data_IF_867804388506
#
_entry.id   IF_867804388506
#
_cell.length_a   1.000
_cell.length_b   1.000
_cell.length_c   1.000
_cell.angle_alpha   90.00
_cell.angle_beta   90.00
_cell.angle_gamma   90.00
#
_symmetry.space_group_name_H-M   'P 1'
#
loop_
_entity.id
_entity.type
_entity.pdbx_description
1 polymer ?
#
# COMPACT_ATOMS: atom_id res chain seq x y z
N UNK A 1 -27.61 1.30 16.59
CA UNK A 1 -26.50 2.25 16.78
C UNK A 1 -25.67 2.88 15.85
N UNK A 2 -24.84 3.65 15.54
CA UNK A 2 -24.31 3.85 14.45
C UNK A 2 -22.90 3.07 14.27
N UNK A 3 -22.77 2.56 13.20
CA UNK A 3 -21.64 1.32 13.01
C UNK A 3 -20.06 1.82 13.49
N UNK A 4 -19.46 1.04 14.03
CA UNK A 4 -17.88 1.61 14.47
C UNK A 4 -17.35 1.53 13.12
N UNK A 5 -16.68 3.19 13.01
CA UNK A 5 -15.97 3.11 11.43
C UNK A 5 -14.77 2.33 11.87
N UNK A 6 -14.19 1.14 11.60
CA UNK A 6 -12.64 0.82 11.98
C UNK A 6 -11.74 1.07 10.53
N UNK A 7 -11.32 1.73 11.01
CA UNK A 7 -9.96 2.31 10.46
C UNK A 7 -8.65 1.93 10.79
N UNK A 8 -7.52 1.30 10.69
CA UNK A 8 -6.62 1.21 11.36
C UNK A 8 -5.85 2.35 11.45
N UNK A 9 -5.81 2.90 12.58
CA UNK A 9 -4.97 4.11 13.31
C UNK A 9 -3.47 3.73 12.91
N UNK A 10 -2.42 4.42 12.65
CA UNK A 10 -1.13 4.23 12.87
C UNK A 10 -0.76 3.97 14.44
N UNK A 11 0.52 3.00 15.03
CA UNK A 11 0.38 2.62 16.19
C UNK A 11 1.12 3.18 17.57
N UNK A 12 1.21 4.10 16.34
CA UNK A 12 1.77 6.09 17.49
C UNK A 12 0.66 6.19 17.91
N UNK A 13 -0.43 6.67 17.49
CA UNK A 13 -1.85 7.02 17.55
C UNK A 13 -2.79 6.32 18.44
N UNK A 14 -2.25 4.93 18.27
CA UNK A 14 -2.99 3.98 19.32
C UNK A 14 -1.96 3.89 20.56
N UNK A 15 -1.05 4.31 20.63
CA UNK A 15 -0.10 4.35 21.90
C UNK A 15 -0.35 5.71 23.11
N UNK A 16 -1.18 6.68 21.82
CA UNK A 16 -1.37 8.03 22.57
C UNK A 16 -2.67 7.76 23.54
N UNK A 17 -3.80 7.26 22.50
CA UNK A 17 -5.04 6.76 22.75
C UNK A 17 -5.12 5.81 24.32
N UNK A 18 -4.12 4.99 24.06
CA UNK A 18 -3.69 4.29 25.40
C UNK A 18 -3.26 4.57 26.40
N UNK A 19 -2.29 5.56 26.59
CA UNK A 19 -1.66 6.26 27.20
C UNK A 19 -2.80 7.22 27.77
N UNK A 20 -3.66 7.75 27.08
CA UNK A 20 -4.53 8.81 27.44
C UNK A 20 -5.38 7.62 28.27
N UNK A 21 -6.10 6.84 27.95
CA UNK A 21 -7.12 5.75 28.57
C UNK A 21 -5.98 5.48 30.38
N UNK A 22 -4.77 5.45 30.58
CA UNK A 22 -4.33 5.19 31.43
C UNK A 22 -4.21 6.32 31.99
N UNK A 23 -5.12 7.71 32.06
CA UNK A 23 -4.72 8.32 32.57
C UNK A 23 -3.39 9.82 32.62
N UNK A 24 -3.11 9.54 31.51
CA UNK A 24 -2.22 10.00 31.46
C UNK A 24 -2.82 12.07 30.99
N UNK A 25 -2.09 12.72 31.86
CA UNK A 25 -2.54 13.85 31.58
C UNK A 25 -2.61 14.98 30.63
N UNK A 26 -1.32 14.96 29.99
CA UNK A 26 -0.38 15.76 29.39
C UNK A 26 0.15 14.80 27.98
N UNK A 27 -0.15 15.01 26.76
CA UNK A 27 0.46 13.72 26.08
C UNK A 27 0.91 14.61 24.86
N UNK A 28 1.31 15.44 24.83
CA UNK A 28 1.74 17.24 23.93
C UNK A 28 3.21 16.86 23.66
N UNK A 29 3.92 16.11 24.64
CA UNK A 29 5.23 16.13 24.63
C UNK A 29 5.77 14.40 24.59
N UNK A 30 4.79 13.49 24.33
CA UNK A 30 5.18 12.40 24.71
C UNK A 30 6.02 12.30 22.87
N UNK A 31 6.89 11.38 23.14
CA UNK A 31 7.75 11.04 22.05
C UNK A 31 6.70 10.56 20.89
N UNK A 32 6.14 9.81 20.62
CA UNK A 32 4.93 9.23 19.28
C UNK A 32 4.21 10.68 19.26
N UNK A 33 4.27 11.26 19.65
CA UNK A 33 2.89 12.38 19.40
C UNK A 33 4.21 13.67 18.75
N UNK A 34 5.61 13.52 19.27
CA UNK A 34 6.34 14.26 18.33
C UNK A 34 7.07 14.16 16.97
N UNK A 35 7.04 12.58 17.12
CA UNK A 35 7.63 11.91 15.77
C UNK A 35 5.97 11.91 15.03
N UNK A 36 4.98 11.88 15.86
CA UNK A 36 3.83 12.25 14.27
C UNK A 36 3.23 13.18 13.75
N UNK A 37 3.29 14.37 14.89
CA UNK A 37 2.39 15.70 14.65
C UNK A 37 3.15 16.17 13.33
N UNK A 38 4.83 16.39 12.99
CA UNK A 38 5.55 16.51 12.09
C UNK A 38 5.25 16.24 10.62
N UNK A 39 4.63 14.83 10.67
CA UNK A 39 4.33 14.38 9.82
C UNK A 39 2.96 14.70 9.06
N UNK A 40 1.90 14.57 10.13
CA UNK A 40 0.58 15.59 9.81
C UNK A 40 0.32 16.64 9.43
N UNK A 41 1.22 17.61 10.45
CA UNK A 41 0.77 18.88 10.07
C UNK A 41 1.62 19.37 8.65
N UNK A 42 2.62 18.93 8.00
CA UNK A 42 3.22 18.53 7.14
C UNK A 42 2.33 17.68 5.98
N UNK A 43 1.84 17.20 6.34
CA UNK A 43 0.38 16.11 4.92
C UNK A 43 -0.45 17.57 5.15
N UNK A 44 -1.00 17.50 6.00
CA UNK A 44 -2.14 18.41 5.84
C UNK A 44 -2.08 19.72 5.08
N UNK A 45 -1.02 20.54 5.43
CA UNK A 45 -0.92 21.47 4.76
C UNK A 45 -0.56 21.40 3.17
N UNK A 46 0.51 20.20 2.91
CA UNK A 46 0.20 19.99 1.58
C UNK A 46 -0.67 20.02 1.21
N UNK A 47 -1.25 18.54 1.38
CA UNK A 47 -2.70 18.64 1.21
C UNK A 47 -3.32 20.00 0.43
N UNK A 48 -3.59 21.02 1.64
CA UNK A 48 -4.13 22.14 1.45
C UNK A 48 -3.78 22.86 0.32
N UNK A 49 -2.15 23.22 0.15
CA UNK A 49 -1.22 23.79 -1.05
C UNK A 49 -1.58 23.37 -2.14
N UNK A 50 -1.33 22.01 -2.05
CA UNK A 50 -1.55 21.27 -3.44
C UNK A 50 -2.92 20.48 -3.89
N UNK A 51 -4.00 20.99 -3.30
CA UNK A 51 -4.98 20.38 -4.08
C UNK A 51 -5.36 21.27 -4.78
N UNK A 52 -5.12 20.79 -6.00
CA UNK A 52 -5.74 20.93 -7.34
C UNK A 52 -7.01 20.85 -8.04
N UNK A 53 -8.11 20.36 -7.06
CA UNK A 53 -9.32 20.23 -7.55
C UNK A 53 -10.25 20.82 -6.64
N UNK A 54 -11.35 21.70 -6.51
CA UNK A 54 -12.08 21.69 -5.62
C UNK A 54 -13.32 20.99 -5.05
N UNK A 55 -13.44 19.57 -5.56
CA UNK A 55 -13.64 18.23 -4.73
C UNK A 55 -12.90 17.60 -3.90
N UNK A 56 -11.50 18.46 -3.66
CA UNK A 56 -10.66 17.51 -2.80
C UNK A 56 -10.81 18.41 -1.45
N UNK A 57 -10.99 20.10 -1.64
CA UNK A 57 -11.22 20.87 -0.23
C UNK A 57 -12.12 20.12 0.71
N UNK A 58 -13.28 19.64 0.87
CA UNK A 58 -14.01 19.14 1.77
C UNK A 58 -13.19 18.66 2.88
N UNK A 59 -12.59 17.72 2.06
CA UNK A 59 -11.41 16.90 2.50
C UNK A 59 -10.28 17.34 3.19
N UNK A 60 -9.49 18.12 3.23
CA UNK A 60 -8.87 19.01 3.44
C UNK A 60 -9.17 19.80 4.39
N UNK A 61 -10.38 20.58 4.71
CA UNK A 61 -11.12 21.44 5.81
C UNK A 61 -11.15 20.77 6.96
N UNK A 62 -11.41 19.12 6.16
CA UNK A 62 -11.62 18.26 7.55
C UNK A 62 -10.36 17.75 7.79
N UNK A 63 -9.49 17.25 7.70
CA UNK A 63 -8.44 16.85 7.88
C UNK A 63 -7.82 18.23 8.80
N UNK A 64 -7.54 19.53 8.61
CA UNK A 64 -7.64 20.43 9.69
C UNK A 64 -8.08 20.92 10.44
N UNK A 65 -9.41 20.85 10.66
CA UNK A 65 -10.20 20.76 12.13
C UNK A 65 -9.96 19.68 13.05
N UNK A 66 -9.82 18.24 11.94
CA UNK A 66 -10.06 17.15 13.41
C UNK A 66 -8.18 17.04 13.60
N UNK A 67 -6.55 17.37 12.67
CA UNK A 67 -5.84 17.77 13.50
C UNK A 67 -5.53 18.30 14.51
N UNK A 68 -5.92 19.69 14.64
CA UNK A 68 -6.35 20.33 15.63
C UNK A 68 -7.02 19.73 16.71
N UNK A 69 -8.05 19.41 16.87
CA UNK A 69 -8.97 18.80 17.60
C UNK A 69 -8.37 17.94 18.28
N UNK A 70 -7.90 17.19 17.68
CA UNK A 70 -6.60 15.55 17.96
C UNK A 70 -5.58 16.43 18.91
N UNK A 71 -4.80 17.71 18.59
CA UNK A 71 -3.41 18.20 19.07
C UNK A 71 -3.98 18.84 21.31
N UNK A 72 -5.52 19.38 20.75
CA UNK A 72 -6.05 19.99 21.55
C UNK A 72 -6.39 18.97 22.94
N UNK A 73 -6.69 17.36 22.44
CA UNK A 73 -7.44 16.66 23.18
C UNK A 73 -5.80 15.75 24.04
N UNK A 74 -5.35 15.57 22.83
CA UNK A 74 -3.94 15.37 23.85
C UNK A 74 -3.20 16.61 25.18
N UNK A 75 -3.55 17.34 25.12
CA UNK A 75 -3.24 18.17 26.06
C UNK A 75 -4.11 18.43 26.95
N UNK A 76 -5.05 17.38 27.59
CA UNK A 76 -5.81 17.56 29.01
C UNK A 76 -6.93 17.39 28.19
N UNK A 77 -7.46 18.61 27.86
CA UNK A 77 -8.68 19.38 27.34
C UNK A 77 -10.20 18.45 27.42
N UNK A 78 -9.82 17.26 27.19
CA UNK A 78 -10.97 16.39 26.52
C UNK A 78 -11.43 15.06 26.72
N UNK A 79 -12.00 14.79 26.49
CA UNK A 79 -12.59 13.40 27.00
C UNK A 79 -11.84 12.23 26.01
N UNK A 80 -11.56 11.17 26.50
CA UNK A 80 -11.30 9.84 25.79
C UNK A 80 -11.68 9.46 24.47
N UNK A 81 -12.99 9.59 24.48
CA UNK A 81 -14.24 9.48 23.53
C UNK A 81 -13.99 10.18 22.15
N UNK A 82 -14.04 11.75 22.53
CA UNK A 82 -13.54 12.86 21.76
C UNK A 82 -12.73 12.48 21.10
N UNK A 83 -11.40 12.62 21.61
CA UNK A 83 -9.91 12.75 21.43
C UNK A 83 -10.11 11.50 20.15
N UNK A 84 -10.69 10.11 20.56
CA UNK A 84 -10.51 8.83 19.37
C UNK A 84 -11.61 8.96 18.63
N UNK A 85 -12.71 9.64 18.55
CA UNK A 85 -13.43 10.27 17.09
C UNK A 85 -12.53 11.53 16.16
N UNK A 86 -11.80 12.33 17.02
CA UNK A 86 -11.04 13.30 16.12
C UNK A 86 -10.23 12.43 15.55
N UNK A 87 -9.58 11.51 16.20
CA UNK A 87 -8.22 10.22 15.60
C UNK A 87 -9.12 9.73 14.51
N UNK A 88 -9.88 8.90 14.64
CA UNK A 88 -10.54 8.23 13.62
C UNK A 88 -11.22 9.17 12.50
N UNK A 89 -11.86 10.63 12.60
CA UNK A 89 -12.09 11.54 11.50
C UNK A 89 -11.01 12.39 10.84
N UNK A 90 -9.88 12.35 11.44
CA UNK A 90 -8.34 12.41 10.87
C UNK A 90 -8.19 11.85 9.67
N UNK A 91 -8.07 10.56 10.00
CA UNK A 91 -7.94 9.58 9.05
C UNK A 91 -8.66 9.02 8.27
N UNK A 92 -9.45 9.21 8.75
CA UNK A 92 -10.80 9.31 7.84
C UNK A 92 -10.63 10.18 6.07
N UNK A 93 -10.60 11.30 7.02
CA UNK A 93 -10.18 12.72 5.85
C UNK A 93 -8.87 12.72 4.64
N UNK A 94 -7.94 12.19 5.60
CA UNK A 94 -6.70 11.46 4.57
C UNK A 94 -7.07 10.32 3.76
N UNK A 95 -7.38 9.58 4.43
CA UNK A 95 -7.99 8.32 3.40
C UNK A 95 -8.94 8.92 2.48
N UNK A 96 -9.92 9.81 2.62
CA UNK A 96 -10.66 10.32 1.54
C UNK A 96 -9.93 11.32 0.64
N UNK A 97 -9.53 12.18 1.46
CA UNK A 97 -8.69 12.53 0.46
C UNK A 97 -7.91 11.77 -0.67
N UNK A 98 -6.86 10.98 -0.18
CA UNK A 98 -6.74 9.93 -1.43
C UNK A 98 -7.30 9.25 -2.33
N UNK A 99 -8.16 8.81 -1.89
CA UNK A 99 -9.78 8.07 -2.82
C UNK A 99 -10.17 8.93 -3.55
N UNK A 100 -10.86 10.58 -3.28
CA UNK A 100 -11.44 11.10 -4.26
C UNK A 100 -9.79 11.71 -5.19
N UNK A 101 -8.88 12.14 -4.55
CA UNK A 101 -7.88 11.91 -5.80
C UNK A 101 -7.53 11.13 -6.90
N UNK A 102 -7.75 9.67 -6.42
CA UNK A 102 -7.45 8.54 -7.19
C UNK A 102 -8.50 8.52 -8.35
N UNK A 103 -9.64 9.13 -8.23
CA UNK A 103 -10.70 9.40 -8.87
C UNK A 103 -10.88 10.33 -9.68
N UNK A 104 -10.00 11.78 -9.74
CA UNK A 104 -9.69 12.76 -10.63
C UNK A 104 -8.76 12.09 -11.65
N UNK A 105 -8.29 11.18 -12.23
CA UNK A 105 -7.94 10.76 -13.29
C UNK A 105 -6.65 11.52 -13.11
N UNK A 106 -5.98 10.68 -12.21
CA UNK A 106 -4.77 10.70 -11.88
C UNK A 106 -3.47 10.55 -13.06
N UNK A 107 -2.34 10.79 -13.49
CA UNK A 107 -2.02 10.44 -14.39
C UNK A 107 -1.12 9.60 -13.71
N UNK A 108 -0.48 7.97 -13.91
CA UNK A 108 -0.25 7.34 -13.18
C UNK A 108 1.50 7.65 -13.08
N UNK A 109 2.19 8.13 -14.01
CA UNK A 109 3.69 8.54 -13.86
C UNK A 109 3.54 9.99 -12.73
N UNK A 110 4.05 9.48 -11.85
CA UNK A 110 3.93 10.51 -10.50
C UNK A 110 4.35 11.53 -10.75
N UNK A 111 5.73 12.22 -11.70
CA UNK A 111 6.33 13.38 -11.76
C UNK A 111 4.96 14.17 -12.62
N UNK A 112 4.22 13.77 -13.83
CA UNK A 112 3.25 14.34 -14.79
C UNK A 112 2.15 14.70 -14.08
N UNK A 113 1.38 13.46 -12.79
CA UNK A 113 0.55 13.95 -12.09
C UNK A 113 0.73 14.80 -11.37
N UNK A 114 2.04 15.32 -10.35
CA UNK A 114 3.28 16.48 -9.74
C UNK A 114 2.76 17.50 -10.02
N UNK A 115 3.24 17.66 -11.52
CA UNK A 115 3.31 18.99 -12.16
C UNK A 115 1.96 19.41 -12.63
N UNK A 116 1.02 18.58 -13.20
CA UNK A 116 -0.85 19.06 -13.24
C UNK A 116 -1.35 19.59 -11.66
N UNK A 117 -1.11 18.81 -10.89
CA UNK A 117 -1.22 19.47 -9.90
C UNK A 117 -0.90 20.90 -9.56
N UNK A 118 0.45 20.92 -9.60
CA UNK A 118 1.14 22.06 -9.69
C UNK A 118 0.59 23.73 -9.73
N UNK A 119 -0.10 23.03 -11.27
CA UNK A 119 -0.39 24.35 -12.62
C UNK A 119 -1.91 24.00 -11.76
N UNK A 120 -2.63 23.56 -11.54
CA UNK A 120 -4.03 23.99 -11.00
C UNK A 120 -3.96 24.57 -9.64
N UNK A 121 -2.70 24.19 -8.61
CA UNK A 121 -2.34 24.91 -7.15
C UNK A 121 -2.26 26.69 -7.67
N UNK A 122 -1.47 26.59 -9.03
CA UNK A 122 -0.96 27.83 -9.11
C UNK A 122 -1.71 28.69 -9.17
N UNK A 123 -3.05 28.39 -10.52
CA UNK A 123 -4.32 29.15 -10.84
C UNK A 123 -5.06 29.52 -9.90
N UNK A 124 -4.92 28.26 -8.48
CA UNK A 124 -5.48 28.54 -7.79
C UNK A 124 -5.11 29.28 -6.56
N UNK A 125 -3.83 30.15 -7.25
CA UNK A 125 -3.25 30.85 -6.05
C UNK A 125 -2.60 30.79 -4.79
N UNK A 126 -2.63 28.99 -4.65
CA UNK A 126 -2.15 28.27 -3.50
C UNK A 126 -0.77 27.81 -3.55
N UNK A 127 0.33 28.27 -4.80
CA UNK A 127 1.58 27.63 -4.64
C UNK A 127 2.08 28.88 -5.80
N UNK A 128 3.48 29.46 -5.07
CA UNK A 128 4.28 30.39 -6.37
C UNK A 128 5.03 29.53 -7.32
N UNK A 129 5.31 30.32 -8.68
CA UNK A 129 6.36 29.57 -9.16
C UNK A 129 7.81 29.07 -8.67
N UNK A 130 8.51 29.98 -7.35
CA UNK A 130 9.24 28.76 -7.01
C UNK A 130 9.41 27.53 -6.37
N UNK A 131 8.19 26.74 -6.03
CA UNK A 131 7.79 25.70 -5.94
C UNK A 131 7.72 24.84 -7.25
N UNK A 132 7.21 25.47 -8.45
CA UNK A 132 6.70 24.98 -9.53
C UNK A 132 8.25 24.54 -10.35
N UNK A 133 8.91 25.45 -10.50
CA UNK A 133 10.36 25.02 -10.69
C UNK A 133 11.24 23.57 -10.50
N UNK A 134 11.26 23.13 -9.18
CA UNK A 134 12.18 22.00 -9.12
C UNK A 134 10.77 20.68 -9.68
N UNK A 135 9.67 20.74 -9.77
CA UNK A 135 8.90 19.93 -10.34
C UNK A 135 8.96 19.88 -11.61
N UNK A 136 8.61 20.88 -12.54
CA UNK A 136 8.95 21.05 -13.64
C UNK A 136 10.63 20.65 -13.83
N UNK A 137 11.85 20.70 -13.54
CA UNK A 137 12.72 19.77 -13.39
C UNK A 137 12.71 18.66 -13.51
N UNK A 138 11.94 17.65 -12.30
CA UNK A 138 11.55 16.00 -12.38
C UNK A 138 10.93 15.86 -13.27
N UNK A 139 9.91 16.86 -14.19
CA UNK A 139 9.40 16.30 -14.95
C UNK A 139 10.02 16.49 -16.65
N UNK A 140 10.94 17.43 -16.94
CA UNK A 140 12.01 17.36 -17.84
C UNK A 140 12.61 15.95 -17.72
N UNK A 141 13.56 16.06 -16.73
CA UNK A 141 14.59 14.67 -16.33
C UNK A 141 13.33 13.26 -16.52
N UNK A 142 11.91 12.91 -16.43
CA UNK A 142 11.06 11.73 -16.42
C UNK A 142 10.62 11.43 -18.01
N UNK A 143 10.55 12.85 -18.66
CA UNK A 143 10.32 12.75 -20.14
C UNK A 143 11.17 12.14 -20.62
N UNK A 144 12.76 13.02 -20.48
CA UNK A 144 14.17 12.49 -21.19
C UNK A 144 13.83 11.27 -21.06
N UNK A 145 14.25 10.67 -20.07
CA UNK A 145 14.10 9.25 -19.80
C UNK A 145 13.15 8.24 -20.61
N UNK A 146 11.55 8.37 -20.23
CA UNK A 146 10.71 8.09 -21.51
C UNK A 146 10.70 8.03 -23.13
N UNK A 147 11.85 9.21 -23.23
CA UNK A 147 12.20 9.41 -24.57
C UNK A 147 13.30 8.47 -25.20
N UNK A 148 14.31 8.27 -24.07
CA UNK A 148 15.43 7.26 -24.33
C UNK A 148 15.11 5.90 -24.12
N UNK A 149 13.90 5.44 -23.75
CA UNK A 149 13.62 4.03 -23.47
C UNK A 149 12.61 4.19 -24.96
N UNK A 150 11.71 5.18 -25.50
CA UNK A 150 11.48 4.82 -26.68
C UNK A 150 12.07 4.65 -28.01
N UNK A 151 13.37 5.54 -27.90
CA UNK A 151 14.57 5.64 -28.93
C UNK A 151 15.22 4.00 -28.74
N UNK A 152 14.89 3.36 -27.62
CA UNK A 152 15.81 2.13 -27.48
C UNK A 152 15.09 1.03 -28.26
N UNK A 153 13.68 1.05 -28.28
CA UNK A 153 12.50 -0.06 -28.83
C UNK A 153 11.59 0.68 -29.56
N UNK A 154 11.89 1.65 -30.26
CA UNK A 154 10.87 2.57 -31.33
C UNK A 154 10.80 1.33 -32.65
N UNK A 155 12.17 0.46 -33.11
CA UNK A 155 12.11 0.12 -34.39
C UNK A 155 10.91 -1.55 -33.85
N UNK A 156 10.93 -1.73 -32.56
CA UNK A 156 10.04 -3.04 -32.64
C UNK A 156 8.27 -2.78 -32.59
N UNK A 157 7.94 -1.94 -32.49
CA UNK A 157 6.23 -1.15 -32.14
C UNK A 157 6.16 -0.70 -34.06
N UNK A 158 4.75 -1.02 -33.99
CA UNK A 158 4.01 -0.42 -35.06
C UNK A 158 3.90 0.65 -35.50
N UNK A 159 3.90 1.28 -36.55
CA UNK A 159 4.00 3.02 -36.87
C UNK A 159 3.11 3.97 -36.26
N UNK A 160 1.76 3.51 -36.18
CA UNK A 160 0.73 3.65 -35.51
C UNK A 160 0.86 4.15 -34.11
N UNK A 161 1.11 2.89 -33.58
CA UNK A 161 1.77 3.62 -31.84
C UNK A 161 2.78 4.66 -31.88
N UNK A 162 3.92 4.23 -32.45
CA UNK A 162 5.37 5.38 -32.58
C UNK A 162 4.69 6.71 -32.75
N UNK A 163 3.92 7.05 -33.76
CA UNK A 163 3.02 8.35 -33.88
C UNK A 163 2.16 8.66 -32.98
N UNK A 164 1.83 8.00 -32.10
CA UNK A 164 0.74 7.81 -31.19
C UNK A 164 2.14 8.92 -30.12
N UNK A 165 3.24 8.23 -29.37
CA UNK A 165 3.80 8.49 -28.72
C UNK A 165 4.35 9.72 -28.56
N UNK A 166 5.06 9.33 -30.16
CA UNK A 166 5.62 11.18 -30.67
C UNK A 166 4.72 12.12 -30.40
N UNK A 167 3.43 12.33 -30.98
CA UNK A 167 2.50 13.16 -29.97
C UNK A 167 2.18 13.21 -28.66
N UNK A 168 2.52 12.44 -27.78
CA UNK A 168 2.32 12.12 -26.71
C UNK A 168 3.93 13.47 -26.70
N UNK A 169 4.78 12.75 -26.41
CA UNK A 169 5.74 14.02 -26.59
C UNK A 169 6.27 15.15 -27.06
N UNK A 170 5.45 15.34 -28.13
CA UNK A 170 5.58 17.15 -28.49
C UNK A 170 4.35 17.96 -27.66
N UNK A 171 3.45 16.68 -27.31
CA UNK A 171 2.31 17.27 -26.19
C UNK A 171 2.83 18.07 -25.08
N UNK A 172 3.64 17.29 -24.61
CA UNK A 172 4.80 17.49 -22.94
C UNK A 172 5.51 18.56 -23.71
N UNK A 173 6.09 18.85 -24.81
CA UNK A 173 7.14 19.59 -25.17
C UNK A 173 6.64 20.94 -25.20
N UNK A 174 4.99 20.86 -25.51
CA UNK A 174 4.32 22.21 -25.46
C UNK A 174 4.27 22.69 -24.47
N UNK A 175 3.43 22.07 -23.59
CA UNK A 175 3.19 21.96 -22.12
C UNK A 175 4.42 22.91 -20.89
N UNK A 176 5.09 22.03 -21.27
CA UNK A 176 6.91 22.99 -20.59
C UNK A 176 7.19 23.88 -21.24
N UNK A 177 7.06 24.45 -22.38
CA UNK A 177 7.08 25.18 -23.16
C UNK A 177 6.27 26.73 -22.20
N UNK A 178 4.67 26.27 -22.12
CA UNK A 178 3.61 26.91 -21.56
C UNK A 178 4.05 27.41 -19.96
N UNK A 179 4.96 26.71 -19.51
CA UNK A 179 4.97 26.59 -18.18
C UNK A 179 5.85 27.72 -17.71
N UNK A 180 7.13 28.24 -19.03
CA UNK A 180 8.20 28.50 -19.14
C UNK A 180 7.21 30.21 -19.52
N UNK A 181 6.65 30.34 -19.76
CA UNK A 181 5.48 32.06 -20.03
C UNK A 181 5.01 32.49 -19.02
N UNK A 182 4.94 31.33 -18.24
CA UNK A 182 4.36 32.04 -16.51
C UNK A 182 2.95 32.50 -16.78
N UNK A 183 2.04 32.36 -17.74
CA UNK A 183 1.65 33.03 -18.52
C UNK A 183 0.25 32.44 -18.05
N UNK A 184 -0.59 33.03 -16.73
CA UNK A 184 -2.30 32.09 -16.05
C UNK A 184 -3.27 32.06 -17.27
N UNK A 185 -3.38 32.49 -18.65
CA UNK A 185 -4.00 32.38 -19.35
C UNK A 185 -3.97 31.01 -20.19
N UNK A 186 -2.58 30.59 -20.19
CA UNK A 186 -2.17 29.06 -20.55
C UNK A 186 -2.01 27.92 -19.67
N UNK A 187 -2.07 28.15 -18.48
CA UNK A 187 -1.68 27.25 -17.54
C UNK A 187 -2.65 25.86 -17.62
N UNK A 188 -4.13 26.43 -17.80
CA UNK A 188 -5.22 24.98 -18.13
C UNK A 188 -5.02 24.32 -19.11
N UNK A 189 -4.33 24.76 -20.10
CA UNK A 189 -4.22 24.56 -21.54
C UNK A 189 -2.65 23.82 -21.63
N UNK A 190 -2.02 23.66 -20.72
CA UNK A 190 -0.45 23.33 -20.43
C UNK A 190 -0.62 21.83 -19.57
N UNK A 191 -2.06 22.38 -18.43
CA UNK A 191 -2.45 21.01 -17.67
C UNK A 191 -3.11 20.16 -18.24
N UNK A 192 -3.72 20.50 -19.33
CA UNK A 192 -4.54 19.78 -20.41
C UNK A 192 -3.67 18.75 -21.28
N UNK A 193 -2.58 19.43 -21.95
CA UNK A 193 -1.45 19.08 -22.63
C UNK A 193 -0.93 18.34 -21.54
N UNK A 194 -0.26 18.30 -20.56
CA UNK A 194 -0.08 17.23 -19.72
C UNK A 194 -0.85 16.25 -19.52
N UNK A 195 -2.01 16.44 -18.85
CA UNK A 195 -2.79 15.24 -19.29
C UNK A 195 -3.30 14.24 -20.43
N UNK A 196 -3.12 14.47 -21.28
CA UNK A 196 -2.88 13.89 -22.77
C UNK A 196 -2.12 13.31 -22.88
N UNK A 197 -0.67 13.96 -23.40
CA UNK A 197 0.10 13.33 -23.03
C UNK A 197 0.86 12.46 -22.42
N UNK A 198 0.26 12.23 -20.48
CA UNK A 198 0.13 11.19 -19.65
C UNK A 198 -0.51 10.19 -20.14
N UNK A 199 -1.62 9.99 -19.97
CA UNK A 199 -2.01 9.20 -21.09
C UNK A 199 -1.54 8.35 -21.91
N UNK A 200 -1.07 9.06 -22.92
CA UNK A 200 -0.42 8.03 -23.94
C UNK A 200 1.15 7.77 -23.68
N UNK A 201 1.22 8.40 -22.43
CA UNK A 201 2.60 7.77 -22.40
C UNK A 201 3.04 7.11 -21.31
N UNK A 202 1.75 7.09 -20.28
CA UNK A 202 1.79 5.80 -19.61
C UNK A 202 2.09 4.66 -20.03
N UNK A 203 1.45 4.63 -20.94
CA UNK A 203 1.79 2.72 -22.01
C UNK A 203 3.08 2.46 -21.66
N UNK A 204 4.26 3.43 -22.35
CA UNK A 204 5.66 3.44 -22.40
C UNK A 204 6.13 3.22 -20.82
N UNK A 205 6.05 4.06 -19.96
CA UNK A 205 5.84 3.61 -18.13
C UNK A 205 5.33 2.39 -17.72
N UNK A 206 3.92 2.06 -18.66
CA UNK A 206 3.84 0.81 -17.83
C UNK A 206 4.69 -0.38 -18.52
N UNK A 207 4.59 -0.28 -19.48
CA UNK A 207 5.78 -1.25 -20.47
C UNK A 207 7.40 -1.21 -19.93
N UNK A 208 7.74 -0.39 -19.53
CA UNK A 208 8.95 -0.31 -18.86
C UNK A 208 8.79 -1.12 -17.13
N UNK A 209 7.67 -0.76 -16.32
CA UNK A 209 7.25 -1.64 -15.54
C UNK A 209 7.02 -3.00 -15.65
N UNK A 210 6.55 -2.98 -16.83
CA UNK A 210 5.99 -4.76 -16.49
C UNK A 210 6.84 -5.39 -17.21
N UNK A 211 8.15 -4.56 -18.02
CA UNK A 211 9.20 -5.45 -18.16
C UNK A 211 10.38 -5.30 -16.73
N UNK A 212 9.95 -4.23 -16.00
CA UNK A 212 11.02 -3.93 -14.83
C UNK A 212 10.07 -5.17 -13.70
N UNK A 213 8.50 -5.23 -13.56
CA UNK A 213 7.97 -6.25 -12.74
C UNK A 213 8.48 -7.74 -13.51
N UNK A 214 8.39 -8.14 -15.13
CA UNK A 214 8.47 -9.08 -15.02
C UNK A 214 9.74 -9.87 -14.80
N UNK A 215 10.88 -8.81 -14.44
CA UNK A 215 12.25 -8.74 -13.90
C UNK A 215 12.22 -8.76 -12.08
N UNK A 216 11.17 -8.32 -11.91
CA UNK A 216 10.96 -8.06 -10.54
C UNK A 216 9.49 -8.61 -9.84
N UNK A 217 9.02 -9.43 -10.11
CA UNK A 217 7.78 -9.93 -9.43
C UNK A 217 7.82 -9.69 -8.14
N UNK A 218 6.98 -9.34 -7.04
CA UNK A 218 7.11 -8.88 -5.88
C UNK A 218 6.71 -9.91 -4.82
N UNK A 219 7.55 -11.03 -4.72
CA UNK A 219 8.37 -11.16 -3.54
C UNK A 219 10.00 -11.00 -3.54
N UNK A 220 10.22 -9.73 -3.34
CA UNK A 220 11.03 -9.14 -3.93
C UNK A 220 12.88 -9.44 -3.23
N UNK A 221 12.86 -10.64 -2.51
CA UNK A 221 14.18 -10.99 -2.62
C UNK A 221 14.44 -12.31 -3.24
N UNK A 222 13.38 -13.09 -3.16
CA UNK A 222 12.95 -14.44 -3.45
C UNK A 222 13.34 -14.75 -4.96
N UNK A 223 12.16 -13.81 -5.73
CA UNK A 223 11.78 -14.10 -7.58
C UNK A 223 12.83 -14.07 -8.21
N UNK A 224 13.40 -12.92 -7.92
CA UNK A 224 14.33 -12.95 -9.18
C UNK A 224 15.92 -13.58 -8.85
N UNK A 225 16.08 -13.64 -7.76
CA UNK A 225 17.43 -14.30 -7.23
C UNK A 225 17.19 -15.78 -7.77
N UNK A 226 16.29 -16.34 -7.61
CA UNK A 226 15.38 -17.94 -7.70
C UNK A 226 15.45 -17.91 -9.27
N UNK A 227 14.87 -16.68 -10.19
CA UNK A 227 14.66 -16.81 -11.81
C UNK A 227 16.18 -17.12 -12.25
N UNK A 228 17.28 -16.29 -11.67
CA UNK A 228 18.29 -15.92 -12.46
C UNK A 228 19.29 -17.65 -12.28
N UNK A 229 19.30 -17.93 -10.87
CA UNK A 229 19.44 -19.27 -11.11
C UNK A 229 18.89 -20.80 -11.84
N UNK A 230 17.82 -20.43 -12.05
CA UNK A 230 16.71 -21.03 -12.78
C UNK A 230 17.30 -21.24 -14.34
N UNK A 231 17.61 -19.63 -14.71
CA UNK A 231 17.97 -19.80 -16.25
C UNK A 231 19.61 -20.07 -16.53
N UNK A 232 20.11 -19.57 -15.34
CA UNK A 232 21.84 -20.27 -15.54
C UNK A 232 21.56 -21.78 -15.82
N UNK A 233 20.73 -22.48 -14.91
CA UNK A 233 20.67 -24.00 -14.60
C UNK A 233 19.80 -24.29 -15.83
N UNK A 234 18.72 -23.48 -16.63
CA UNK A 234 18.22 -23.70 -17.93
C UNK A 234 19.82 -23.67 -19.14
N UNK A 235 20.61 -22.81 -19.15
CA UNK A 235 21.48 -22.09 -20.09
C UNK A 235 22.73 -22.95 -20.24
N UNK A 236 23.12 -23.56 -18.76
CA UNK A 236 24.56 -23.59 -19.05
C UNK A 236 24.82 -25.23 -18.53
N UNK A 237 22.92 -25.80 -17.91
CA UNK A 237 23.22 -27.43 -17.57
C UNK A 237 23.38 -27.66 -16.19
N UNK A 238 24.17 -26.48 -15.41
CA UNK A 238 24.77 -26.41 -14.43
C UNK A 238 24.45 -25.36 -13.70
N UNK A 239 24.18 -24.81 -12.27
CA UNK A 239 24.98 -23.86 -11.50
C UNK A 239 26.62 -23.55 -11.26
N UNK A 240 26.74 -22.22 -11.54
CA UNK A 240 28.26 -22.22 -11.35
C UNK A 240 28.37 -21.98 -9.84
N UNK A 241 29.70 -21.89 -9.36
CA UNK A 241 30.27 -22.30 -7.67
C UNK A 241 29.82 -20.46 -7.76
N UNK A 242 30.03 -19.70 -8.24
CA UNK A 242 29.79 -18.45 -7.48
C UNK A 242 28.05 -18.29 -7.18
N UNK A 243 27.35 -19.12 -8.43
CA UNK A 243 25.84 -18.82 -8.02
C UNK A 243 25.37 -19.94 -6.81
N UNK A 244 26.27 -20.86 -6.94
CA UNK A 244 26.13 -21.43 -5.36
C UNK A 244 26.20 -21.05 -4.03
N UNK A 245 27.31 -20.31 -3.85
CA UNK A 245 28.43 -19.42 -3.27
C UNK A 245 27.03 -17.98 -2.63
N UNK A 246 26.25 -17.72 -3.60
CA UNK A 246 25.96 -16.57 -3.68
C UNK A 246 24.56 -17.17 -2.78
N UNK A 247 24.02 -18.32 -3.11
CA UNK A 247 22.85 -19.15 -2.66
C UNK A 247 22.57 -19.25 -1.14
N UNK A 248 24.43 -19.41 -0.89
CA UNK A 248 24.53 -20.28 0.63
C UNK A 248 25.23 -18.80 1.30
N UNK A 249 25.71 -17.66 1.09
CA UNK A 249 25.98 -16.87 1.65
C UNK A 249 25.23 -15.87 2.16
N UNK A 250 24.29 -15.60 0.87
CA UNK A 250 23.47 -14.77 1.28
C UNK A 250 21.76 -14.28 0.69
N UNK A 251 21.36 -15.00 0.04
CA UNK A 251 20.24 -15.56 -0.44
C UNK A 251 19.61 -16.07 0.21
N UNK A 252 19.40 -17.43 1.09
CA UNK A 252 19.10 -18.41 1.36
C UNK A 252 19.09 -17.59 3.74
N UNK A 253 20.12 -17.16 3.47
CA UNK A 253 20.12 -16.52 5.24
C UNK A 253 19.19 -15.57 4.63
N UNK A 254 18.83 -14.89 3.85
CA UNK A 254 18.29 -13.40 3.57
C UNK A 254 16.99 -13.59 3.84
N UNK A 255 16.36 -14.75 2.96
CA UNK A 255 15.17 -15.71 2.70
C UNK A 255 14.65 -15.98 4.24
N UNK A 256 15.11 -16.66 4.61
CA UNK A 256 15.05 -17.10 6.02
C UNK A 256 14.88 -15.92 7.17
N UNK A 257 15.64 -15.18 6.94
CA UNK A 257 15.27 -13.53 7.91
C UNK A 257 13.86 -13.05 8.08
N UNK A 258 13.43 -12.67 6.35
CA UNK A 258 12.43 -11.98 6.03
C UNK A 258 11.12 -13.14 6.47
N UNK A 259 11.37 -14.39 6.02
CA UNK A 259 10.23 -15.59 5.73
C UNK A 259 9.59 -15.76 7.41
N UNK A 260 11.13 -15.61 8.59
CA UNK A 260 10.59 -16.20 9.80
C UNK A 260 9.31 -15.19 10.23
N UNK A 261 9.27 -14.06 10.32
CA UNK A 261 8.38 -13.37 10.75
C UNK A 261 7.06 -13.32 9.43
N UNK A 262 7.39 -13.22 8.47
CA UNK A 262 6.33 -13.16 7.25
C UNK A 262 4.93 -13.91 7.05
N UNK A 263 5.37 -15.45 7.49
CA UNK A 263 4.79 -16.65 7.27
C UNK A 263 3.75 -16.54 8.67
N UNK A 264 3.80 -15.57 9.59
CA UNK A 264 2.93 -14.91 10.83
C UNK A 264 1.89 -14.23 10.18
N UNK A 265 1.66 -13.84 9.16
CA UNK A 265 0.95 -12.34 8.44
C UNK A 265 0.17 -12.51 7.46
N UNK A 266 -0.04 -13.52 6.97
CA UNK A 266 -0.55 -14.35 5.85
C UNK A 266 -1.99 -14.48 6.23
N UNK A 267 -3.12 -13.49 5.88
CA UNK A 267 -4.58 -13.67 6.31
C UNK A 267 -4.89 -14.98 5.05
N UNK A 268 -4.91 -15.95 5.64
CA UNK A 268 -5.84 -17.08 5.38
C UNK A 268 -6.27 -18.12 5.73
N UNK A 269 -7.26 -19.32 5.56
CA UNK A 269 -7.96 -19.96 6.46
C UNK A 269 -6.40 -20.79 7.28
N UNK A 270 -6.12 -21.31 8.61
CA UNK A 270 -5.35 -22.00 9.07
C UNK A 270 -5.11 -23.38 8.37
N UNK A 271 -6.36 -24.07 7.81
CA UNK A 271 -5.81 -25.38 7.12
C UNK A 271 -4.49 -24.97 5.75
N UNK A 272 -4.95 -24.11 5.32
CA UNK A 272 -4.49 -23.48 3.58
C UNK A 272 -3.19 -22.69 4.21
N UNK A 273 -2.74 -21.89 5.42
CA UNK A 273 -1.83 -21.39 6.19
C UNK A 273 -0.68 -22.47 6.36
N UNK A 274 -1.28 -23.34 7.37
CA UNK A 274 -0.20 -24.60 7.65
C UNK A 274 0.20 -25.02 6.78
N UNK A 275 -0.41 -25.69 5.44
CA UNK A 275 -0.02 -26.33 4.12
C UNK A 275 1.02 -25.65 3.47
N UNK A 276 0.37 -24.65 2.82
CA UNK A 276 1.25 -23.90 2.39
C UNK A 276 2.78 -22.82 3.12
N UNK A 277 2.59 -22.61 4.26
CA UNK A 277 4.10 -22.15 4.94
C UNK A 277 4.55 -23.48 5.14
N UNK A 278 4.40 -24.86 5.48
CA UNK A 278 4.92 -26.07 6.02
C UNK A 278 5.71 -26.34 4.54
N UNK A 279 4.81 -26.70 3.54
CA UNK A 279 5.44 -26.72 1.91
C UNK A 279 6.52 -25.52 1.57
N UNK A 280 6.44 -24.37 2.06
CA UNK A 280 7.63 -22.92 1.93
C UNK A 280 8.88 -23.53 3.31
N UNK A 281 8.18 -23.89 4.15
CA UNK A 281 9.81 -23.77 4.99
C UNK A 281 10.26 -25.02 4.83
N UNK A 282 9.36 -26.13 4.21
CA UNK A 282 10.58 -27.57 3.92
C UNK A 282 11.41 -27.26 2.46
N UNK A 283 10.87 -26.79 1.48
CA UNK A 283 11.35 -26.17 0.13
C UNK A 283 12.34 -25.38 0.67
N UNK A 284 12.47 -24.26 1.58
CA UNK A 284 14.03 -23.69 1.81
C UNK A 284 14.39 -24.52 2.93
N UNK A 285 14.29 -25.32 3.39
CA UNK A 285 15.35 -26.60 4.27
C UNK A 285 15.76 -27.49 3.14
N UNK A 286 15.01 -27.79 2.10
CA UNK A 286 15.91 -28.55 1.23
C UNK A 286 16.84 -28.03 0.15
N UNK A 287 16.34 -26.62 0.00
CA UNK A 287 17.02 -26.05 -0.82
C UNK A 287 18.40 -25.09 -0.01
N UNK A 288 18.95 -25.21 1.42
CA UNK A 288 20.07 -25.43 2.21
C UNK A 288 21.09 -26.44 1.64
N UNK A 289 20.62 -27.81 1.16
CA UNK A 289 21.29 -28.55 0.37
C UNK A 289 21.72 -28.77 -1.10
N UNK A 290 21.46 -27.28 -1.43
CA UNK A 290 21.29 -27.00 -3.14
C UNK A 290 22.66 -27.69 -3.82
N UNK A 291 23.58 -27.34 -3.36
CA UNK A 291 24.96 -27.89 -3.64
C UNK A 291 25.42 -29.57 -3.87
N UNK A 292 24.47 -29.98 -3.02
CA UNK A 292 24.18 -31.66 -3.08
C UNK A 292 23.37 -32.55 -3.72
N UNK A 293 22.23 -31.32 -4.41
CA UNK A 293 21.62 -31.63 -5.25
C UNK A 293 22.11 -32.12 -6.73
N UNK A 294 21.24 -33.03 -7.60
CA UNK A 294 21.63 -33.04 -9.27
C UNK A 294 21.01 -31.59 -9.40
N UNK A 295 21.78 -31.32 -11.36
CA UNK A 295 20.74 -29.56 -11.59
C UNK A 295 19.15 -30.06 -12.27
N UNK A 296 18.92 -31.23 -12.42
CA UNK A 296 17.04 -31.09 -11.93
C UNK A 296 16.90 -31.13 -10.89
N UNK A 297 16.93 -31.79 -10.14
CA UNK A 297 16.58 -31.77 -8.70
C UNK A 297 16.58 -30.06 -8.08
N UNK A 298 17.92 -29.47 -8.18
CA UNK A 298 17.92 -28.23 -7.85
C UNK A 298 16.88 -26.82 -8.86
N UNK A 299 16.87 -27.20 -10.34
CA UNK A 299 15.91 -27.03 -10.77
C UNK A 299 13.84 -26.97 -10.42
N UNK A 300 14.07 -28.02 -10.20
CA UNK A 300 12.39 -28.57 -9.42
C UNK A 300 12.30 -28.24 -8.31
N UNK A 301 13.16 -28.31 -7.53
CA UNK A 301 13.06 -27.17 -6.10
C UNK A 301 13.34 -26.01 -5.96
N UNK A 302 13.62 -25.44 -7.02
CA UNK A 302 14.16 -23.91 -7.18
C UNK A 302 12.73 -23.13 -7.49
N UNK A 303 11.85 -24.20 -8.78
CA UNK A 303 10.45 -23.69 -9.23
C UNK A 303 9.57 -24.06 -8.46
N UNK A 304 9.15 -24.97 -7.46
CA UNK A 304 8.59 -25.40 -6.60
C UNK A 304 8.39 -24.25 -5.24
N UNK A 305 9.92 -23.56 -5.24
CA UNK A 305 9.96 -22.41 -4.16
C UNK A 305 8.76 -21.49 -4.61
N UNK A 306 9.22 -20.60 -6.06
CA UNK A 306 8.62 -20.14 -6.68
C UNK A 306 7.41 -20.36 -6.72
N UNK A 307 6.90 -21.24 -7.45
CA UNK A 307 5.60 -21.29 -7.15
C UNK A 307 4.37 -21.62 -6.35
N UNK A 308 5.30 -21.83 -5.03
CA UNK A 308 4.46 -21.74 -3.96
C UNK A 308 4.14 -20.57 -3.23
N UNK A 309 5.68 -19.36 -3.36
CA UNK A 309 5.54 -18.22 -2.90
C UNK A 309 4.62 -17.32 -3.80
N UNK A 310 4.02 -17.61 -4.78
CA UNK A 310 3.31 -16.92 -6.03
C UNK A 310 1.62 -17.61 -5.92
N UNK A 311 1.81 -18.51 -4.60
CA UNK A 311 -0.12 -18.95 -4.58
C UNK A 311 0.03 -17.29 -3.31
N UNK A 312 0.67 -17.39 -2.50
CA UNK A 312 0.67 -16.59 -1.45
C UNK A 312 -1.06 -14.98 -1.52
N UNK A 313 -0.27 -14.87 -2.74
CA UNK A 313 -1.53 -13.38 -2.76
C UNK A 313 -2.42 -13.84 -3.39
N UNK A 314 -2.92 -15.09 -4.33
CA UNK A 314 -4.58 -15.62 -4.29
C UNK A 314 -5.17 -16.19 -3.40
N UNK A 315 -4.52 -16.73 -2.33
CA UNK A 315 -5.26 -17.68 -0.70
C UNK A 315 -5.18 -16.63 -0.21
N UNK A 316 -4.72 -15.59 -0.03
CA UNK A 316 -5.10 -14.66 1.30
C UNK A 316 -6.43 -13.40 0.85
N UNK A 317 -6.96 -13.46 2.36
CA UNK A 317 -8.35 -13.09 2.09
C UNK A 317 -8.18 -11.37 2.09
N UNK A 318 -9.31 -11.37 0.77
CA UNK A 318 -9.42 -10.01 0.25
C UNK A 318 -10.63 -9.72 0.89
N UNK A 319 -10.86 -8.45 1.01
CA UNK A 319 -12.10 -7.60 2.01
C UNK A 319 -13.76 -7.75 0.96
N UNK A 320 -13.34 -7.98 -0.46
CA UNK A 320 -14.31 -8.52 -1.75
C UNK A 320 -14.80 -9.76 -1.37
N UNK A 321 -13.86 -10.87 -0.66
CA UNK A 321 -14.47 -11.89 -0.40
C UNK A 321 -15.94 -11.93 0.73
N UNK A 322 -16.00 -10.74 1.45
CA UNK A 322 -16.67 -10.90 2.97
C UNK A 322 -18.19 -10.25 2.16
N UNK A 323 -18.01 -9.60 0.59
CA UNK A 323 -18.92 -8.33 0.30
C UNK A 323 -20.90 -8.88 0.89
N UNK A 324 -20.76 -9.73 0.70
CA UNK A 324 -22.02 -10.81 1.06
C UNK A 324 -22.52 -11.43 2.52
N UNK A 325 -21.54 -10.83 3.28
CA UNK A 325 -21.52 -10.99 4.65
C UNK A 325 -22.46 -10.13 5.35
N UNK A 326 -23.30 -10.55 6.40
CA UNK A 326 -24.46 -9.21 7.13
C UNK A 326 -23.49 -8.07 7.36
N UNK A 327 -22.63 -8.22 8.07
CA UNK A 327 -21.53 -7.85 8.95
C UNK A 327 -20.24 -7.40 7.67
N UNK A 328 -20.09 -7.42 6.66
CA UNK A 328 -18.88 -7.18 6.05
C UNK A 328 -17.46 -6.46 6.60
N UNK A 329 -18.17 -5.52 7.42
CA UNK A 329 -17.30 -4.19 8.39
C UNK A 329 -16.30 -5.11 9.68
N UNK A 330 -17.05 -6.32 9.97
CA UNK A 330 -16.08 -6.83 10.77
C UNK A 330 -14.57 -7.59 10.12
N UNK A 331 -14.70 -7.57 9.15
CA UNK A 331 -13.14 -7.97 8.51
C UNK A 331 -12.13 -6.81 8.26
N UNK A 332 -12.40 -5.24 8.18
CA UNK A 332 -12.12 -4.68 8.41
C UNK A 332 -11.07 -4.55 9.75
N UNK A 333 -12.32 -5.10 11.00
CA UNK A 333 -11.67 -5.00 12.45
C UNK A 333 -10.90 -5.89 12.62
N UNK A 334 -11.13 -7.52 12.10
CA UNK A 334 -10.09 -7.98 12.14
C UNK A 334 -9.09 -7.78 11.96
N UNK A 335 -8.87 -7.05 10.59
CA UNK A 335 -7.65 -6.43 10.30
C UNK A 335 -6.81 -5.66 10.90
N UNK A 336 -7.63 -4.58 11.28
CA UNK A 336 -7.25 -3.65 12.11
C UNK A 336 -6.58 -4.23 13.19
N UNK A 337 -7.27 -5.24 13.99
CA UNK A 337 -7.17 -5.72 15.24
C UNK A 337 -5.55 -6.42 15.25
N UNK A 338 -5.47 -7.27 13.96
CA UNK A 338 -4.30 -7.71 13.67
C UNK A 338 -2.94 -6.93 13.50
N UNK A 339 -2.96 -5.54 12.66
CA UNK A 339 -2.41 -4.89 12.62
C UNK A 339 -1.73 -4.09 13.64
N UNK A 340 -2.69 -4.20 14.83
CA UNK A 340 -2.15 -3.14 16.06
C UNK A 340 -2.85 -2.09 16.22
N UNK A 341 -3.59 -1.69 14.97
CA UNK A 341 -4.37 -0.76 14.54
C UNK A 341 -5.34 0.00 15.22
N UNK A 342 -5.81 -1.19 16.76
CA UNK A 342 -7.01 -0.24 17.52
C UNK A 342 -6.48 -0.33 18.79
N UNK A 343 -6.68 0.92 19.32
CA UNK A 343 -6.90 0.85 20.90
C UNK A 343 -7.21 -0.41 21.68
N UNK A 344 -6.67 -1.13 22.48
CA UNK A 344 -7.64 -2.23 23.42
C UNK A 344 -8.82 -1.90 23.83
N UNK A 345 -8.66 -1.07 24.90
CA UNK A 345 -10.44 -0.51 25.33
C UNK A 345 -11.49 -0.41 24.23
N UNK A 346 -11.08 0.08 23.45
CA UNK A 346 -12.25 -0.51 22.21
C UNK A 346 -12.39 -1.73 21.76
N UNK A 347 -11.46 -2.67 21.68
CA UNK A 347 -11.46 -3.92 20.92
C UNK A 347 -12.45 -4.67 22.04
N UNK A 348 -11.77 -4.06 23.34
CA UNK A 348 -13.08 -4.49 24.45
C UNK A 348 -14.43 -4.16 24.49
N UNK A 349 -14.87 -3.01 23.97
CA UNK A 349 -16.17 -2.58 24.14
C UNK A 349 -16.94 -3.05 22.83
N UNK A 350 -16.08 -3.40 21.72
CA UNK A 350 -16.22 -4.49 20.43
C UNK A 350 -16.98 -6.11 21.02
N UNK A 351 -15.77 -6.31 21.84
CA UNK A 351 -16.16 -7.97 21.92
C UNK A 351 -17.46 -7.85 23.05
N UNK A 352 -17.59 -6.52 24.03
CA UNK A 352 -19.10 -6.48 25.11
C UNK A 352 -20.53 -6.49 24.30
N UNK A 353 -19.99 -5.63 22.48
CA UNK A 353 -21.04 -5.87 22.46
C UNK A 353 -21.90 -7.32 21.51
N UNK A 354 -20.51 -7.73 20.74
CA UNK A 354 -20.58 -8.80 20.06
C UNK A 354 -21.16 -10.06 20.81
N UNK A 355 -20.76 -10.30 22.24
CA UNK A 355 -21.09 -11.05 23.56
C UNK A 355 -22.41 -10.99 23.45
N UNK A 356 -23.38 -10.04 23.09
CA UNK A 356 -24.90 -9.74 23.64
C UNK A 356 -25.50 -10.28 22.12
N UNK A 357 -24.67 -10.61 21.12
CA UNK A 357 -25.52 -11.33 19.57
C UNK A 357 -25.63 -12.62 19.56
N UNK A 358 -25.95 -13.35 19.49
CA UNK A 358 -26.07 -14.71 19.31
C UNK A 358 -24.91 -15.34 18.09
N UNK A 359 -25.14 -14.19 16.89
CA UNK A 359 -24.81 -14.18 15.90
C UNK A 359 -23.05 -13.85 15.60
N UNK A 360 -22.88 -13.22 16.67
CA UNK A 360 -21.23 -12.35 16.72
C UNK A 360 -20.43 -12.72 18.21
N UNK A 361 -21.23 -13.89 18.62
CA UNK A 361 -20.63 -14.62 19.56
C UNK A 361 -19.82 -15.44 19.60
N UNK A 362 -19.41 -16.14 18.51
CA UNK A 362 -18.30 -16.92 17.90
C UNK A 362 -16.85 -16.13 18.19
N UNK A 363 -17.79 -14.72 16.86
CA UNK A 363 -16.22 -13.67 16.66
C UNK A 363 -15.89 -12.97 17.89
N UNK A 364 -16.71 -12.42 19.10
CA UNK A 364 -16.26 -11.98 19.87
C UNK A 364 -15.26 -12.99 21.25
N UNK A 365 -15.79 -14.45 20.84
CA UNK A 365 -14.94 -15.27 21.84
C UNK A 365 -13.37 -15.35 21.34
N UNK A 366 -13.59 -15.52 19.83
CA UNK A 366 -12.17 -15.56 19.19
C UNK A 366 -11.34 -14.23 19.57
N UNK A 367 -11.72 -13.36 19.27
CA UNK A 367 -10.83 -11.50 19.77
C UNK A 367 -10.80 -11.84 21.33
N UNK A 368 -11.14 -11.91 21.84
CA UNK A 368 -11.30 -12.81 23.39
C UNK A 368 -9.78 -13.71 23.43
N UNK A 369 -9.88 -14.38 22.69
CA UNK A 369 -8.63 -15.39 22.87
C UNK A 369 -7.50 -15.13 22.48
N UNK A 370 -7.46 -14.24 20.90
CA UNK A 370 -6.18 -13.59 20.67
C UNK A 370 -5.85 -13.04 21.83
N UNK A 371 -6.75 -11.79 22.25
CA UNK A 371 -6.00 -10.94 23.05
C UNK A 371 -5.66 -11.64 24.17
N UNK A 372 -5.68 -12.62 24.66
CA UNK A 372 -5.15 -13.58 25.85
C UNK A 372 -4.08 -13.73 25.72
N UNK A 373 -4.28 -14.68 24.68
CA UNK A 373 -2.61 -15.58 24.36
C UNK A 373 -1.58 -15.12 23.22
N UNK A 374 -2.42 -13.57 22.79
CA UNK A 374 -1.59 -12.88 21.18
C UNK A 374 -1.41 -14.26 20.43
N UNK A 375 -2.42 -15.29 20.22
CA UNK A 375 -2.39 -16.21 18.68
C UNK A 375 -2.94 -15.75 17.80
N UNK A 376 -2.36 -15.12 17.20
CA UNK A 376 -3.01 -15.20 15.47
C UNK A 376 -4.55 -15.97 15.02
N UNK A 377 -3.76 -16.92 15.19
CA UNK A 377 -5.00 -18.13 15.04
C UNK A 377 -6.22 -18.20 14.78
N UNK A 378 -6.59 -17.80 16.53
CA UNK A 378 -7.75 -16.88 16.94
C UNK A 378 -8.71 -15.84 15.81
N UNK A 379 -7.44 -15.03 15.09
CA UNK A 379 -8.38 -14.12 14.50
C UNK A 379 -8.78 -14.41 13.40
N UNK A 380 -7.53 -15.46 13.02
CA UNK A 380 -7.90 -16.18 11.67
C UNK A 380 -9.21 -17.06 11.35
N UNK A 381 -9.40 -17.64 12.46
CA UNK A 381 -10.63 -18.78 12.61
C UNK A 381 -12.06 -17.81 12.07
N UNK A 382 -11.67 -16.63 13.08
CA UNK A 382 -13.18 -15.78 13.17
C UNK A 382 -13.42 -15.07 11.64
N UNK A 383 -12.02 -14.93 10.95
CA UNK A 383 -12.28 -14.68 9.05
C UNK A 383 -12.69 -15.68 8.90
N UNK A 384 -12.21 -16.43 9.10
CA UNK A 384 -12.86 -17.77 7.90
C UNK A 384 -13.66 -18.27 8.47
N UNK A 385 -14.45 -17.89 9.86
CA UNK A 385 -15.83 -18.25 10.16
C UNK A 385 -16.71 -17.10 9.26
N UNK A 386 -16.64 -16.04 9.34
CA UNK A 386 -17.08 -14.81 8.43
C UNK A 386 -16.87 -15.31 7.17
N UNK A 387 -16.12 -15.98 6.41
CA UNK A 387 -16.25 -16.02 5.14
C UNK A 387 -17.09 -17.29 4.75
N UNK A 388 -17.02 -18.42 5.20
CA UNK A 388 -18.22 -19.46 5.35
C UNK A 388 -19.81 -19.01 5.51
N UNK A 389 -20.08 -17.82 6.32
CA UNK A 389 -21.41 -17.06 6.44
C UNK A 389 -21.51 -16.40 5.27
N UNK A 390 -20.60 -15.82 4.29
CA UNK A 390 -20.86 -14.90 3.50
C UNK A 390 -21.31 -15.96 2.37
N UNK A 391 -19.94 -17.11 2.32
CA UNK A 391 -20.57 -18.10 0.88
C UNK A 391 -21.88 -18.89 1.10
N UNK A 392 -22.50 -18.81 2.13
CA UNK A 392 -23.80 -19.33 2.47
C UNK A 392 -24.88 -18.65 2.27
N UNK A 393 -24.95 -17.52 2.48
CA UNK A 393 -25.38 -15.97 1.98
C UNK A 393 -25.59 -15.79 0.58
N UNK A 394 -24.32 -15.81 -0.07
CA UNK A 394 -24.40 -15.94 -1.24
C UNK A 394 -25.39 -16.90 -2.45
N UNK A 395 -25.38 -18.10 -1.99
CA UNK A 395 -25.99 -19.14 -2.47
C UNK A 395 -27.43 -19.36 -2.36
N UNK A 396 -28.14 -18.40 -1.65
CA UNK A 396 -30.01 -18.03 -1.34
C UNK A 396 -29.56 -17.24 -2.41
#
# INVERSE_FOLDING_TARGET
MKKPYVVPLPPEVVALLESKHKGAPNLTQSASWIALKSHLTQTTERMKRWAGHEGLDPAVASAEEQLTKFEEGLGGQVKLEELTQSAYRLFGALNEYARLRSTLRTCQIPEIDEAVQALHAVNRGRLGWDEVEPVKERLIARVDHLVGLFKDGSEHLPEEIQQALLKGFASMNTAVAQMNTRDESQLADAAANMTNAGSILEHLDKWQREFEMEISCEVPVVGREVQELMMELQSNGALSTESVDLWYNELAPKIQEFWGPARHDFFMSRTFKDKLVGRIDTLLYELQELENMTPQEQFDNLRALADAFAEVPARTYQRESFEHHPQPWLFDTFVAVLAKGVPRFQIDWIIEDMNQSTDTYELGRCLTQYLSTDDRDFLLDALDHMQRESQRNYKV
#
